data_IF_329550322223
#
_entry.id   IF_329550322223
#
_cell.length_a   1.000
_cell.length_b   1.000
_cell.length_c   1.000
_cell.angle_alpha   90.00
_cell.angle_beta   90.00
_cell.angle_gamma   90.00
#
_symmetry.space_group_name_H-M   'P 1'
#
loop_
_entity.id
_entity.type
_entity.pdbx_description
1 polymer ?
#
# COMPACT_ATOMS: atom_id res chain seq x y z
N UNK A 1 -1.81 17.09 -0.56
CA UNK A 1 -2.50 16.54 -1.29
C UNK A 1 -3.54 17.51 -2.77
N UNK A 2 -2.02 16.84 -3.22
CA UNK A 2 -2.12 17.85 -4.86
C UNK A 2 -2.34 16.37 -5.67
N UNK A 3 -3.47 15.62 -5.58
CA UNK A 3 -4.37 14.71 -6.26
C UNK A 3 -4.35 15.78 -8.10
N UNK A 4 -4.00 14.86 -9.28
CA UNK A 4 -4.53 15.44 -10.46
C UNK A 4 -5.58 14.97 -10.94
N UNK A 5 -6.56 16.54 -10.84
CA UNK A 5 -7.56 16.01 -11.29
C UNK A 5 -8.18 15.75 -13.10
N UNK A 6 -7.77 14.31 -13.56
CA UNK A 6 -8.20 13.80 -14.39
C UNK A 6 -9.07 14.35 -15.74
N UNK A 7 -10.49 13.92 -14.83
CA UNK A 7 -11.87 14.62 -15.16
C UNK A 7 -12.28 15.22 -14.43
N UNK A 8 -12.81 15.85 -14.81
CA UNK A 8 -14.17 17.06 -14.33
C UNK A 8 -15.61 16.72 -13.82
N UNK A 9 -15.87 15.28 -14.82
CA UNK A 9 -17.63 15.04 -14.75
C UNK A 9 -16.99 13.68 -15.37
N UNK A 10 -17.92 12.84 -14.47
CA UNK A 10 -18.14 11.48 -14.76
C UNK A 10 -19.83 10.95 -14.67
N UNK A 11 -20.06 9.74 -14.82
CA UNK A 11 -21.35 8.67 -14.45
C UNK A 11 -21.54 8.14 -13.99
N UNK A 12 -23.10 7.52 -13.40
CA UNK A 12 -22.88 6.46 -12.22
C UNK A 12 -22.10 5.31 -13.37
N UNK A 13 -22.46 5.39 -14.74
CA UNK A 13 -21.95 4.32 -15.71
C UNK A 13 -19.89 3.91 -15.17
N UNK A 14 -19.85 5.34 -15.26
CA UNK A 14 -18.37 4.87 -14.94
C UNK A 14 -17.60 4.31 -13.44
N UNK A 15 -18.59 4.79 -12.51
CA UNK A 15 -18.35 4.58 -11.37
C UNK A 15 -18.64 2.99 -11.11
N UNK A 16 -20.13 2.69 -12.10
CA UNK A 16 -20.29 1.16 -12.30
C UNK A 16 -19.09 0.08 -12.67
N UNK A 17 -18.88 0.77 -13.45
CA UNK A 17 -17.96 -0.31 -14.40
C UNK A 17 -15.86 -0.11 -13.90
N UNK A 18 -16.22 0.88 -13.20
CA UNK A 18 -14.43 1.37 -12.30
C UNK A 18 -13.53 1.83 -12.89
N UNK A 19 -14.07 3.08 -13.84
CA UNK A 19 -13.35 3.45 -14.40
C UNK A 19 -12.77 4.66 -13.81
N UNK A 20 -13.48 5.37 -12.66
CA UNK A 20 -12.61 6.49 -11.52
C UNK A 20 -12.12 5.65 -10.56
N UNK A 21 -10.60 6.36 -10.74
CA UNK A 21 -9.37 5.23 -9.59
C UNK A 21 -9.28 6.97 -8.80
N UNK A 22 -8.94 6.56 -7.38
CA UNK A 22 -7.98 7.69 -6.87
C UNK A 22 -7.00 7.38 -6.78
N UNK A 23 -5.83 8.11 -6.53
CA UNK A 23 -4.43 7.96 -6.27
C UNK A 23 -4.10 8.99 -5.58
N UNK A 24 -3.54 8.67 -4.09
CA UNK A 24 -3.07 9.08 -3.23
C UNK A 24 -2.13 9.82 -3.51
N UNK A 25 -1.37 11.07 -2.84
CA UNK A 25 -0.33 11.90 -2.96
C UNK A 25 1.17 11.19 -2.04
N UNK A 26 1.20 9.82 -1.72
CA UNK A 26 1.80 8.68 -1.34
C UNK A 26 2.17 9.27 0.10
N UNK A 27 1.15 10.05 0.97
CA UNK A 27 1.21 10.53 1.98
C UNK A 27 1.03 8.93 2.48
N UNK A 28 1.42 8.52 3.83
CA UNK A 28 1.42 7.71 4.37
C UNK A 28 0.16 6.64 5.40
N UNK A 29 -0.46 7.81 5.51
CA UNK A 29 -2.01 7.50 6.47
C UNK A 29 -2.98 8.89 6.76
N UNK A 30 -3.73 7.99 6.61
CA UNK A 30 -4.99 9.79 6.87
C UNK A 30 -6.28 9.70 5.73
N UNK A 31 -7.18 10.80 6.44
CA UNK A 31 -8.01 10.96 5.43
C UNK A 31 -8.03 12.35 4.16
N UNK A 32 -8.65 11.55 3.53
CA UNK A 32 -8.45 12.49 2.07
C UNK A 32 -9.91 12.65 1.82
N UNK A 33 -10.22 13.67 0.99
CA UNK A 33 -11.63 13.86 0.76
C UNK A 33 -11.51 14.67 -0.50
N UNK A 34 -12.86 14.38 -1.54
CA UNK A 34 -12.63 15.39 -2.24
C UNK A 34 -14.44 15.67 -2.35
N UNK A 35 -15.22 16.46 -2.44
CA UNK A 35 -15.87 17.60 -2.96
C UNK A 35 -16.93 16.85 -4.03
N UNK A 36 -18.12 16.58 -4.06
CA UNK A 36 -18.67 16.67 -5.46
C UNK A 36 -20.19 17.27 -5.40
N UNK A 37 -20.77 16.93 -6.85
CA UNK A 37 -22.02 17.54 -7.01
C UNK A 37 -22.59 16.84 -8.01
N UNK A 38 -23.98 16.50 -7.88
CA UNK A 38 -24.97 15.28 -8.24
C UNK A 38 -26.06 16.33 -9.06
N UNK A 39 -25.92 15.82 -10.74
CA UNK A 39 -27.52 16.56 -11.26
C UNK A 39 -27.48 16.09 -12.27
N UNK A 40 -29.17 15.65 -12.72
CA UNK A 40 -29.61 14.90 -13.45
C UNK A 40 -29.91 16.24 -14.65
N UNK A 41 -29.13 17.38 -14.97
CA UNK A 41 -29.44 18.46 -15.67
C UNK A 41 -30.52 19.21 -16.07
N UNK A 42 -31.76 19.13 -14.51
CA UNK A 42 -32.97 18.93 -14.90
C UNK A 42 -33.83 20.28 -13.71
N UNK A 43 -32.94 19.26 -12.19
CA UNK A 43 -33.44 19.59 -10.98
C UNK A 43 -31.92 20.73 -10.35
N UNK A 44 -32.36 21.21 -9.63
CA UNK A 44 -31.22 22.05 -8.84
C UNK A 44 -30.80 21.14 -7.79
N UNK A 45 -29.72 20.66 -7.47
CA UNK A 45 -29.20 20.00 -6.48
C UNK A 45 -29.53 18.44 -6.66
N UNK A 46 -29.45 18.10 -5.43
CA UNK A 46 -29.74 16.01 -5.26
C UNK A 46 -30.33 15.93 -3.79
N UNK A 47 -30.90 14.57 -3.64
CA UNK A 47 -31.15 14.45 -2.46
C UNK A 47 -30.14 13.44 -1.43
N UNK A 48 -29.79 13.60 -0.29
CA UNK A 48 -29.35 12.94 0.44
C UNK A 48 -30.34 12.66 1.61
N UNK A 49 -30.71 10.86 1.93
CA UNK A 49 -31.48 10.75 2.81
C UNK A 49 -32.61 11.99 2.97
N UNK A 50 -33.64 12.11 1.83
CA UNK A 50 -34.65 12.75 1.44
C UNK A 50 -34.10 14.15 1.64
N UNK A 51 -33.41 14.82 2.02
CA UNK A 51 -32.80 16.14 2.68
C UNK A 51 -32.10 16.63 0.56
N UNK A 52 -32.93 17.46 0.42
CA UNK A 52 -32.14 18.74 -0.82
C UNK A 52 -30.89 19.29 -0.55
N UNK A 53 -29.92 18.68 -1.52
CA UNK A 53 -28.69 19.44 -1.25
C UNK A 53 -28.18 20.08 -2.73
N UNK A 54 -28.13 21.55 -2.71
CA UNK A 54 -27.60 22.23 -3.68
C UNK A 54 -26.04 22.73 -3.36
N UNK A 55 -25.39 22.38 -2.63
CA UNK A 55 -23.85 22.81 -1.91
C UNK A 55 -22.94 21.59 -2.64
N UNK A 56 -22.12 21.42 -2.65
CA UNK A 56 -21.06 20.49 -2.89
C UNK A 56 -21.10 19.62 -1.40
N UNK A 57 -21.17 17.94 -1.91
CA UNK A 57 -21.25 16.99 -0.74
C UNK A 57 -19.42 16.28 -0.70
N UNK A 58 -18.79 16.08 0.22
CA UNK A 58 -17.97 15.18 0.78
C UNK A 58 -17.86 14.03 0.56
N UNK A 59 -17.06 13.38 -0.02
CA UNK A 59 -17.00 11.73 -0.18
C UNK A 59 -15.51 12.15 0.73
N UNK A 60 -15.58 11.00 1.68
CA UNK A 60 -13.97 10.61 2.30
C UNK A 60 -13.53 9.27 2.30
N UNK A 61 -12.27 9.04 1.89
CA UNK A 61 -11.14 8.34 1.10
C UNK A 61 -10.60 7.86 2.97
N UNK A 62 -10.38 6.82 3.13
CA UNK A 62 -9.80 6.45 4.62
C UNK A 62 -8.12 5.37 4.17
N UNK A 63 -6.86 5.99 3.83
CA UNK A 63 -6.29 5.96 3.15
C UNK A 63 -5.07 4.80 4.77
N UNK A 64 -5.31 3.54 4.77
CA UNK A 64 -4.33 3.05 5.64
C UNK A 64 -3.11 3.39 5.78
N UNK A 65 -2.54 3.46 7.17
CA UNK A 65 -1.48 3.32 7.11
C UNK A 65 -0.37 2.50 6.54
N UNK A 66 0.34 2.57 5.56
CA UNK A 66 1.29 1.54 4.89
C UNK A 66 2.68 1.50 6.36
N UNK A 67 2.18 0.67 7.03
CA UNK A 67 3.87 0.38 8.20
C UNK A 67 4.92 0.40 7.61
N UNK A 68 5.60 1.15 6.78
CA UNK A 68 6.79 1.20 6.66
C UNK A 68 7.89 0.95 7.79
N UNK A 69 8.57 0.02 7.86
CA UNK A 69 8.92 -0.60 8.86
C UNK A 69 10.38 -1.06 8.34
N UNK A 70 11.37 -1.22 9.03
CA UNK A 70 13.17 -1.64 8.44
C UNK A 70 12.78 -2.88 9.10
N UNK A 71 13.72 -3.89 8.20
CA UNK A 71 13.26 -5.38 8.63
C UNK A 71 14.25 -6.01 9.65
N UNK A 72 13.89 -6.37 10.98
CA UNK A 72 14.16 -7.42 11.87
C UNK A 72 15.01 -8.35 11.79
N UNK A 73 16.28 -8.33 11.93
CA UNK A 73 16.77 -9.40 12.21
C UNK A 73 16.15 -10.25 13.59
N UNK A 74 15.83 -11.31 13.19
CA UNK A 74 15.27 -12.65 14.28
C UNK A 74 16.07 -13.48 14.67
N UNK A 75 17.28 -14.15 13.77
CA UNK A 75 17.99 -14.97 13.83
C UNK A 75 19.45 -14.57 13.32
N UNK A 76 20.35 -14.54 14.26
CA UNK A 76 21.76 -14.37 14.02
C UNK A 76 22.79 -14.88 15.06
N UNK A 77 23.26 -16.54 14.11
CA UNK A 77 23.90 -17.76 15.35
C UNK A 77 24.94 -17.69 14.77
N UNK A 78 26.30 -18.09 15.04
CA UNK A 78 27.32 -18.91 14.05
C UNK A 78 26.63 -19.99 14.23
N UNK A 79 27.25 -20.55 12.69
CA UNK A 79 27.09 -22.26 12.65
C UNK A 79 28.15 -22.70 13.31
N UNK A 80 27.38 -24.06 13.45
CA UNK A 80 28.88 -24.95 14.05
C UNK A 80 29.18 -25.91 13.80
N UNK A 81 28.50 -26.16 12.48
CA UNK A 81 28.85 -27.76 11.95
C UNK A 81 29.65 -27.60 10.47
N UNK A 82 30.63 -27.91 10.96
CA UNK A 82 31.43 -27.69 9.09
C UNK A 82 31.16 -29.03 8.49
N UNK A 83 30.61 -28.55 6.97
CA UNK A 83 30.17 -29.35 6.45
C UNK A 83 31.27 -29.52 5.13
N UNK A 84 30.94 -30.75 4.40
CA UNK A 84 31.39 -31.25 2.80
C UNK A 84 30.94 -30.47 2.10
N UNK A 85 31.33 -29.76 1.21
CA UNK A 85 30.59 -29.34 0.29
C UNK A 85 30.43 -29.69 -1.41
N UNK A 86 31.24 -30.67 -1.39
CA UNK A 86 31.76 -31.53 -2.40
C UNK A 86 33.30 -31.11 -3.03
N UNK A 87 34.07 -31.73 -4.01
CA UNK A 87 35.44 -31.77 -4.40
C UNK A 87 36.01 -30.72 -3.25
N UNK A 88 36.28 -31.67 -2.46
CA UNK A 88 37.43 -31.58 -0.92
C UNK A 88 37.38 -30.60 -0.24
N UNK A 89 35.83 -29.56 -0.51
CA UNK A 89 35.80 -28.30 -0.06
C UNK A 89 34.97 -28.52 1.40
N UNK A 90 34.94 -27.64 2.29
CA UNK A 90 34.59 -27.62 3.39
C UNK A 90 33.83 -26.31 3.98
N UNK A 91 32.75 -26.02 4.55
CA UNK A 91 32.50 -25.22 4.77
C UNK A 91 30.91 -25.17 5.97
N UNK A 92 30.12 -23.83 5.88
CA UNK A 92 29.25 -23.65 7.02
C UNK A 92 27.88 -23.57 5.86
N UNK A 93 27.23 -24.43 5.79
CA UNK A 93 25.87 -24.26 5.28
C UNK A 93 25.09 -22.83 5.97
N UNK A 94 24.94 -21.69 5.64
CA UNK A 94 23.78 -21.31 6.43
C UNK A 94 22.32 -21.30 5.94
N UNK A 95 21.90 -21.52 6.89
CA UNK A 95 20.03 -21.34 6.54
C UNK A 95 19.04 -20.52 7.62
N UNK A 96 18.04 -20.99 7.62
CA UNK A 96 16.92 -19.70 8.28
C UNK A 96 17.14 -20.08 9.88
N UNK A 97 17.73 -21.52 10.19
CA UNK A 97 18.27 -21.38 11.32
C UNK A 97 19.75 -20.96 12.18
N UNK A 98 20.30 -20.01 11.18
CA UNK A 98 21.57 -18.97 11.76
C UNK A 98 21.07 -17.90 10.89
N UNK A 99 20.91 -17.31 10.41
CA UNK A 99 20.13 -15.97 9.91
C UNK A 99 19.43 -16.46 9.01
N UNK A 100 18.08 -14.85 9.82
CA UNK A 100 17.05 -15.08 9.22
C UNK A 100 16.31 -13.23 9.67
N UNK A 101 15.99 -12.53 8.47
CA UNK A 101 15.17 -11.34 8.81
C UNK A 101 14.02 -11.68 8.42
N UNK A 102 13.23 -10.58 9.27
CA UNK A 102 11.54 -10.97 8.88
C UNK A 102 11.55 -9.38 8.66
N UNK A 103 10.14 -8.91 8.27
CA UNK A 103 9.59 -7.51 7.56
C UNK A 103 8.12 -7.59 7.74
N UNK A 104 7.41 -6.30 8.24
CA UNK A 104 6.00 -6.53 7.95
C UNK A 104 5.14 -6.08 7.22
N UNK A 105 5.96 -5.48 6.46
CA UNK A 105 4.62 -4.85 5.30
C UNK A 105 5.77 -5.69 3.75
N UNK A 106 6.68 -6.07 3.95
CA UNK A 106 7.30 -7.09 3.15
C UNK A 106 7.67 -8.25 2.96
N UNK A 107 7.54 -8.91 1.68
CA UNK A 107 7.75 -10.57 2.19
C UNK A 107 8.78 -10.95 2.30
N UNK A 108 9.42 -11.62 3.30
CA UNK A 108 10.60 -12.09 3.39
C UNK A 108 11.20 -12.93 2.39
N UNK A 109 10.84 -13.53 1.43
CA UNK A 109 11.50 -13.76 0.21
C UNK A 109 11.90 -12.64 -0.80
N UNK A 110 11.75 -11.13 -0.26
CA UNK A 110 12.50 -10.23 -1.28
C UNK A 110 13.22 -9.08 -0.31
N UNK A 111 13.13 -9.68 0.67
CA UNK A 111 14.61 -9.25 1.60
C UNK A 111 16.38 -9.50 1.20
N UNK A 112 17.07 -8.87 0.90
CA UNK A 112 18.29 -9.23 0.37
C UNK A 112 19.19 -8.69 1.97
N UNK A 113 20.09 -9.28 1.75
CA UNK A 113 21.79 -9.01 2.65
C UNK A 113 22.53 -8.95 1.77
N UNK A 114 23.06 -7.97 2.66
CA UNK A 114 24.52 -6.95 2.03
C UNK A 114 25.89 -7.54 2.80
N UNK A 115 26.95 -8.06 2.11
CA UNK A 115 28.42 -8.44 2.80
C UNK A 115 28.91 -7.14 2.86
N UNK A 116 29.66 -7.12 4.05
CA UNK A 116 30.48 -5.67 4.08
C UNK A 116 31.97 -6.07 4.58
N UNK A 117 32.64 -5.10 4.08
CA UNK A 117 34.00 -5.53 5.14
C UNK A 117 34.88 -4.60 6.07
#
# INVERSE_FOLDING_TARGET
NRGVLVTSNFTQNDVDFGFITYESDGSRAGLDNFLFTLTDGRHEGFLINGSLQTQPTMMSIFVQPLVEDAPKLVVNKSPELLQHLGRQRYGYKLSNKMLRAVDSDSDSSSLWYVITS
#
